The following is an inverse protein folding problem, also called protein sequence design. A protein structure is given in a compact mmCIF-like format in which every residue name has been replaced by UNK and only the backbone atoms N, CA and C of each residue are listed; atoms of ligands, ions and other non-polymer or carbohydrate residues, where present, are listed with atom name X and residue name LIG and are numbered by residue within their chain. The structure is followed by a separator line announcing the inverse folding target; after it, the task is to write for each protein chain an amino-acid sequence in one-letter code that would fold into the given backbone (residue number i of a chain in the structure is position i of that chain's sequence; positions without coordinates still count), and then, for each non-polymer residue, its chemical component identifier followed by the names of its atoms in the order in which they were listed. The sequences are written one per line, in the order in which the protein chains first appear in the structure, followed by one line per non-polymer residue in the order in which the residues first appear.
data_IF_131804500050
#
_entry.id   IF_131804500050
#
_cell.length_a   1.000
_cell.length_b   1.000
_cell.length_c   1.000
_cell.angle_alpha   90.00
_cell.angle_beta   90.00
_cell.angle_gamma   90.00
#
_symmetry.space_group_name_H-M   'P 1'
#
loop_
_entity.id
_entity.type
_entity.pdbx_description
1 polymer ?
#
# COMPACT_ATOMS: atom_id res chain seq x y z
N UNK A 1 19.21 14.12 -17.57
CA UNK A 1 19.45 14.34 -16.77
C UNK A 1 19.04 14.39 -15.05
N UNK A 2 18.81 13.05 -14.43
CA UNK A 2 19.20 13.12 -13.05
C UNK A 2 17.97 14.28 -12.86
N UNK A 3 16.74 13.70 -11.91
CA UNK A 3 16.49 13.88 -10.27
C UNK A 3 16.24 11.99 -9.43
N UNK A 4 17.04 11.20 -9.45
CA UNK A 4 16.96 10.61 -8.55
C UNK A 4 16.91 10.86 -7.12
N UNK A 5 16.00 11.76 -6.67
CA UNK A 5 16.71 12.88 -5.70
C UNK A 5 14.86 13.22 -4.80
N UNK A 6 14.04 12.75 -4.07
CA UNK A 6 13.00 12.73 -3.56
C UNK A 6 12.32 14.59 -3.79
N UNK A 7 11.70 13.94 -4.75
CA UNK A 7 10.61 15.45 -5.07
C UNK A 7 9.68 15.52 -4.66
N UNK A 8 9.29 16.51 -4.15
CA UNK A 8 8.43 16.69 -3.32
C UNK A 8 7.33 16.25 -3.48
N UNK A 9 6.58 16.16 -4.79
CA UNK A 9 5.93 15.31 -5.71
C UNK A 9 5.94 13.93 -5.42
N UNK A 10 7.03 13.12 -5.53
CA UNK A 10 7.34 12.19 -5.45
C UNK A 10 6.94 11.54 -3.87
N UNK A 11 7.01 12.40 -2.95
CA UNK A 11 6.81 12.06 -1.35
C UNK A 11 5.52 12.08 -1.56
N UNK A 12 4.53 12.87 -1.78
CA UNK A 12 3.00 12.91 -2.33
C UNK A 12 2.46 12.00 -2.68
N UNK A 13 3.41 11.39 -4.00
CA UNK A 13 2.56 10.31 -4.74
C UNK A 13 2.86 9.09 -3.98
N UNK A 14 3.94 9.25 -2.82
CA UNK A 14 4.13 7.13 -2.37
C UNK A 14 3.34 7.87 -0.71
N UNK A 15 2.90 8.67 -0.22
CA UNK A 15 1.86 8.65 0.71
C UNK A 15 0.58 8.72 0.62
N UNK A 16 0.15 8.73 -1.24
CA UNK A 16 -1.16 8.83 -1.27
C UNK A 16 -0.90 7.01 -1.75
N UNK A 17 -0.09 6.47 -2.41
CA UNK A 17 0.02 4.99 -2.78
C UNK A 17 -0.16 4.21 -1.28
N UNK A 18 0.51 4.76 -0.19
CA UNK A 18 0.57 3.81 1.19
C UNK A 18 -0.78 4.12 1.86
N UNK A 19 -1.41 5.25 1.75
CA UNK A 19 -2.69 5.43 1.96
C UNK A 19 -3.80 4.51 1.10
N UNK A 20 -3.66 4.32 0.03
CA UNK A 20 -4.71 3.42 -0.62
C UNK A 20 -4.29 1.79 -0.75
N UNK A 21 -2.78 1.71 -0.38
CA UNK A 21 -2.42 0.34 0.02
C UNK A 21 -3.07 -0.12 1.16
N UNK A 22 -3.27 0.71 2.31
CA UNK A 22 -3.81 0.96 3.92
C UNK A 22 -5.57 0.15 3.78
N UNK A 23 -5.85 1.31 2.90
CA UNK A 23 -7.20 1.43 3.14
C UNK A 23 -7.43 -0.28 1.75
N UNK A 24 -6.89 -0.75 0.69
CA UNK A 24 -6.70 -1.85 0.16
C UNK A 24 -6.60 -3.13 0.75
N UNK A 25 -5.33 -3.12 2.13
CA UNK A 25 -5.69 -3.82 2.73
C UNK A 25 -6.84 -4.32 3.76
N UNK A 26 -7.32 -3.23 4.03
CA UNK A 26 -8.54 -3.24 4.88
C UNK A 26 -9.46 -3.69 4.60
N UNK A 27 -9.79 -3.31 3.37
CA UNK A 27 -10.92 -3.63 2.62
C UNK A 27 -10.48 -5.35 2.24
N UNK A 28 -10.10 -5.45 1.73
CA UNK A 28 -9.50 -7.12 1.18
C UNK A 28 -9.42 -8.06 2.33
N UNK A 29 -9.24 -7.32 3.56
CA UNK A 29 -9.26 -8.13 4.68
C UNK A 29 -10.92 -8.59 5.12
N UNK A 30 -11.82 -7.09 5.61
CA UNK A 30 -13.06 -6.88 5.83
C UNK A 30 -13.84 -7.90 5.01
N UNK A 31 -13.34 -7.54 3.33
CA UNK A 31 -14.46 -8.69 2.16
C UNK A 31 -14.14 -10.60 2.43
N UNK A 32 -12.95 -10.61 2.90
CA UNK A 32 -12.42 -12.37 2.54
C UNK A 32 -12.67 -12.63 4.16
N UNK A 33 -12.49 -11.80 5.12
CA UNK A 33 -13.10 -12.39 6.35
C UNK A 33 -11.58 -13.29 7.35
N UNK A 34 -10.80 -13.21 6.52
CA UNK A 34 -9.16 -14.05 6.72
C UNK A 34 -8.39 -12.96 6.18
N UNK A 35 -7.58 -12.28 7.70
CA UNK A 35 -6.81 -11.50 7.26
C UNK A 35 -5.47 -11.37 6.05
N UNK A 36 -4.83 -10.46 5.61
CA UNK A 36 -3.85 -10.19 4.68
C UNK A 36 -2.76 -11.55 4.42
N UNK A 37 -1.96 -12.15 5.92
CA UNK A 37 -1.81 -13.04 6.16
C UNK A 37 -2.09 -14.58 5.76
N UNK A 38 -3.28 -14.67 5.24
CA UNK A 38 -4.19 -15.72 4.52
C UNK A 38 -3.47 -15.55 2.69
N UNK A 39 -4.08 -14.29 1.97
CA UNK A 39 -3.16 -14.10 0.96
C UNK A 39 -2.29 -14.19 0.76
N UNK A 40 -0.96 -14.42 1.89
CA UNK A 40 0.09 -14.49 1.48
C UNK A 40 0.49 -15.62 1.99
N UNK A 41 0.14 -16.98 2.14
CA UNK A 41 0.11 -18.12 2.72
C UNK A 41 0.53 -18.76 3.93
N UNK A 42 0.75 -17.91 4.66
CA UNK A 42 1.06 -18.15 6.16
C UNK A 42 0.05 -19.11 7.01
N UNK A 43 -1.13 -19.28 6.78
CA UNK A 43 -2.01 -20.48 7.10
C UNK A 43 -2.50 -21.16 6.04
#
# INVERSE_FOLDING_TARGET
MQKLGFTNNAEMLNGRLAMLGFVAALLTEALTGKGVLHFLGLV
#
